data_IF_900192600264
#
_entry.id   IF_900192600264
#
_cell.length_a   1.000
_cell.length_b   1.000
_cell.length_c   1.000
_cell.angle_alpha   90.00
_cell.angle_beta   90.00
_cell.angle_gamma   90.00
#
_symmetry.space_group_name_H-M   'P 1'
#
loop_
_entity.id
_entity.type
_entity.pdbx_description
1 polymer ?
#
# COMPACT_ATOMS: atom_id res chain seq x y z
N UNK A 1 -4.82 -43.30 -1.79
CA UNK A 1 -5.03 -41.54 -2.13
C UNK A 1 -3.94 -41.23 -0.79
N UNK A 2 -2.72 -41.01 -1.13
CA UNK A 2 -1.92 -40.20 0.32
C UNK A 2 -2.76 -39.15 0.67
N UNK A 3 -3.30 -39.18 1.76
CA UNK A 3 -3.53 -38.10 2.71
C UNK A 3 -2.26 -37.53 3.32
N UNK A 4 -1.44 -37.27 2.59
CA UNK A 4 -0.16 -36.15 3.45
C UNK A 4 -0.96 -34.56 3.83
N UNK A 5 -1.84 -34.30 4.93
CA UNK A 5 -1.90 -33.28 5.41
C UNK A 5 -0.56 -32.96 6.29
N UNK A 6 0.68 -32.62 5.40
CA UNK A 6 1.75 -31.90 5.36
C UNK A 6 1.37 -30.22 5.88
N UNK A 7 1.21 -29.90 7.07
CA UNK A 7 1.11 -28.76 7.01
C UNK A 7 2.01 -27.55 6.24
N UNK A 8 1.96 -27.21 5.13
CA UNK A 8 3.24 -26.31 4.60
C UNK A 8 3.48 -25.27 5.45
N UNK A 9 5.21 -25.34 5.58
CA UNK A 9 5.89 -24.13 6.13
C UNK A 9 6.56 -23.19 5.11
N UNK A 10 6.21 -21.93 5.39
CA UNK A 10 7.04 -20.99 4.67
C UNK A 10 8.21 -20.60 5.98
N UNK A 11 9.37 -19.65 5.60
CA UNK A 11 10.20 -18.76 6.00
C UNK A 11 10.04 -17.96 5.70
N UNK A 12 9.71 -17.06 6.71
CA UNK A 12 9.67 -15.54 7.02
C UNK A 12 10.55 -14.80 7.86
N UNK A 13 11.41 -14.35 7.57
CA UNK A 13 12.53 -13.58 8.06
C UNK A 13 11.92 -12.65 9.71
N UNK A 14 10.86 -12.41 9.70
CA UNK A 14 10.48 -11.73 10.53
C UNK A 14 9.81 -12.23 11.67
N UNK A 15 9.11 -13.28 11.28
CA UNK A 15 8.54 -14.55 11.60
C UNK A 15 8.54 -15.55 12.39
N UNK A 16 10.23 -15.86 11.45
CA UNK A 16 10.32 -17.74 11.48
C UNK A 16 9.76 -18.23 10.17
N UNK A 17 8.72 -19.51 11.56
CA UNK A 17 8.00 -20.34 10.58
C UNK A 17 6.76 -20.09 10.20
N UNK A 18 6.35 -19.62 9.33
CA UNK A 18 5.04 -19.50 8.93
C UNK A 18 4.20 -21.03 8.14
N UNK A 19 3.55 -21.44 9.65
CA UNK A 19 2.80 -22.92 9.16
C UNK A 19 0.99 -22.34 8.31
N UNK A 20 1.10 -22.78 7.27
CA UNK A 20 -0.51 -23.06 6.93
C UNK A 20 -1.47 -23.85 7.26
N UNK A 21 -2.39 -22.96 8.05
CA UNK A 21 -3.22 -23.57 8.89
C UNK A 21 -4.54 -24.83 7.98
N UNK A 22 -4.92 -24.00 7.12
CA UNK A 22 -6.12 -24.07 6.86
C UNK A 22 -5.72 -24.50 5.11
N UNK A 23 -5.60 -26.01 4.56
CA UNK A 23 -5.31 -26.27 3.17
C UNK A 23 -5.81 -25.82 2.38
N UNK A 24 -6.39 -24.93 1.92
CA UNK A 24 -7.08 -24.78 0.91
C UNK A 24 -6.02 -23.25 0.67
N UNK A 25 -5.48 -22.53 2.01
CA UNK A 25 -4.16 -21.84 1.95
C UNK A 25 -3.50 -21.65 0.44
N UNK A 26 -3.29 -23.26 0.67
CA UNK A 26 -1.98 -23.54 -0.26
C UNK A 26 -2.25 -23.17 -1.29
N UNK A 27 -3.58 -23.45 -2.01
CA UNK A 27 -4.08 -23.27 -3.37
C UNK A 27 -4.06 -21.99 -3.57
N UNK A 28 -4.84 -20.93 -2.38
CA UNK A 28 -4.82 -19.99 -3.31
C UNK A 28 -3.43 -19.20 -3.31
N UNK A 29 -2.47 -19.69 -2.16
CA UNK A 29 -0.78 -19.16 -2.88
C UNK A 29 -0.57 -20.05 -4.03
N UNK A 30 -0.58 -20.80 -4.49
CA UNK A 30 -0.20 -21.39 -5.90
C UNK A 30 -1.00 -20.62 -6.91
N UNK A 31 -2.43 -20.14 -6.21
CA UNK A 31 -2.51 -19.03 -7.73
C UNK A 31 -2.07 -18.81 -8.60
N UNK A 32 -1.92 -18.19 -9.96
CA UNK A 32 -1.34 -16.78 -10.54
C UNK A 32 -1.80 -15.75 -10.32
N UNK A 33 -3.21 -15.23 -9.42
CA UNK A 33 -3.24 -13.66 -9.38
C UNK A 33 -2.30 -14.39 -7.75
N UNK A 34 -2.44 -14.69 -6.94
CA UNK A 34 -1.01 -14.68 -5.96
C UNK A 34 0.04 -13.99 -5.81
N UNK A 35 0.45 -15.33 -6.93
CA UNK A 35 2.27 -15.04 -7.27
C UNK A 35 2.71 -14.04 -7.71
N UNK A 36 1.59 -13.60 -8.90
CA UNK A 36 1.82 -12.43 -9.11
C UNK A 36 2.74 -10.73 -7.81
N UNK A 37 1.97 -11.53 -7.00
CA UNK A 37 2.52 -10.49 -5.69
C UNK A 37 4.34 -10.38 -5.47
N UNK A 38 4.56 -11.13 -5.87
CA UNK A 38 6.32 -11.65 -5.61
C UNK A 38 7.13 -10.41 -6.82
N UNK A 39 6.32 -9.96 -7.79
CA UNK A 39 6.99 -9.55 -8.42
C UNK A 39 6.26 -7.49 -8.59
N UNK A 40 5.73 -7.35 -7.64
CA UNK A 40 5.10 -6.05 -7.32
C UNK A 40 5.49 -5.68 -5.93
N UNK A 41 6.38 -4.69 -5.46
CA UNK A 41 6.94 -4.35 -4.19
C UNK A 41 6.45 -3.86 -3.51
N UNK A 42 6.26 -3.99 -2.16
CA UNK A 42 5.43 -3.50 -1.56
C UNK A 42 5.51 -1.84 -1.04
N UNK A 43 6.78 -1.52 -1.17
CA UNK A 43 7.35 0.26 -0.98
C UNK A 43 7.88 1.31 -2.49
N UNK A 44 7.32 0.18 -3.24
CA UNK A 44 7.31 1.10 -4.31
C UNK A 44 9.21 1.10 -4.95
N UNK A 45 9.07 2.32 -4.70
CA UNK A 45 10.65 3.01 -5.13
C UNK A 45 11.19 3.36 -3.82
N UNK A 46 10.85 2.92 -2.59
CA UNK A 46 11.49 3.19 -1.77
C UNK A 46 12.99 2.94 -1.76
N UNK A 47 13.03 1.56 -2.12
CA UNK A 47 14.68 0.65 -2.46
C UNK A 47 15.62 1.65 -2.76
N UNK A 48 15.22 3.41 -3.54
CA UNK A 48 15.89 4.30 -4.22
C UNK A 48 16.40 4.88 -2.87
N UNK A 49 15.84 5.18 -1.61
CA UNK A 49 16.24 5.93 0.03
C UNK A 49 17.09 4.61 0.52
N UNK A 50 16.20 3.15 0.61
CA UNK A 50 16.54 2.27 1.73
C UNK A 50 16.37 1.06 0.68
N UNK A 51 17.82 0.62 0.59
CA UNK A 51 18.31 -0.29 -0.25
C UNK A 51 17.62 -2.04 -0.32
N UNK A 52 17.26 -1.79 1.29
CA UNK A 52 16.91 -2.89 1.99
C UNK A 52 15.41 -3.36 1.98
N UNK A 53 14.83 -2.10 1.35
CA UNK A 53 13.53 -2.43 0.95
C UNK A 53 12.92 -2.76 -0.18
N UNK A 54 13.39 -3.74 0.04
CA UNK A 54 12.68 -4.86 -1.83
C UNK A 54 12.13 -6.06 -1.44
N UNK A 55 11.45 -5.85 -0.02
CA UNK A 55 10.01 -7.44 -0.11
C UNK A 55 8.87 -6.57 -1.08
N UNK A 56 8.12 -7.84 -1.15
CA UNK A 56 6.94 -7.52 -2.08
C UNK A 56 5.67 -7.81 -1.19
N UNK A 57 4.67 -7.36 -2.02
CA UNK A 57 3.40 -7.93 -1.28
C UNK A 57 2.56 -9.61 -1.07
N UNK A 58 3.60 -10.03 -1.85
CA UNK A 58 3.57 -11.66 -1.45
C UNK A 58 4.10 -11.96 -0.04
N UNK A 59 5.42 -11.67 0.59
CA UNK A 59 5.49 -11.56 1.61
C UNK A 59 4.80 -10.88 2.59
N UNK A 60 3.81 -9.53 2.47
CA UNK A 60 3.11 -8.81 2.93
C UNK A 60 1.72 -9.69 3.37
N UNK A 61 1.61 -10.49 2.18
CA UNK A 61 0.01 -11.44 2.51
C UNK A 61 0.53 -12.34 3.38
N UNK A 62 1.21 -13.06 3.15
CA UNK A 62 1.86 -14.33 4.21
C UNK A 62 1.68 -13.66 5.32
N UNK A 63 2.45 -12.56 5.46
CA UNK A 63 2.66 -12.26 7.24
C UNK A 63 1.44 -11.47 7.91
N UNK A 64 0.51 -11.06 6.87
CA UNK A 64 -0.56 -10.66 7.53
C UNK A 64 -1.59 -12.01 7.81
N UNK A 65 -2.11 -12.85 6.89
CA UNK A 65 -2.42 -14.16 7.37
C UNK A 65 -1.46 -15.02 8.73
N UNK A 66 -0.02 -14.75 9.28
CA UNK A 66 0.15 -15.20 10.03
C UNK A 66 -0.52 -14.73 11.14
N UNK A 67 -0.11 -13.01 11.06
CA UNK A 67 -0.51 -12.73 12.24
C UNK A 67 -2.23 -12.62 12.24
N UNK A 68 -2.82 -13.40 11.48
CA UNK A 68 -4.28 -13.51 11.27
C UNK A 68 -4.59 -14.77 12.12
N UNK A 69 -4.12 -15.97 12.05
CA UNK A 69 -4.10 -17.12 12.68
C UNK A 69 -3.35 -16.99 14.02
N UNK A 70 -2.64 -16.35 14.65
CA UNK A 70 -2.42 -15.74 15.85
C UNK A 70 -3.38 -15.18 16.74
N UNK A 71 -4.17 -14.31 15.65
CA UNK A 71 -4.83 -13.15 16.80
C UNK A 71 -6.57 -14.26 17.13
N UNK A 72 -6.74 -15.39 16.27
CA UNK A 72 -7.97 -15.92 16.09
C UNK A 72 -7.53 -16.69 17.67
N UNK A 73 -6.68 -17.59 17.58
CA UNK A 73 -6.07 -18.39 18.48
C UNK A 73 -6.05 -17.74 19.68
N UNK A 74 -5.62 -16.20 19.80
CA UNK A 74 -5.62 -15.43 20.65
C UNK A 74 -7.10 -15.06 21.43
N UNK A 75 -8.26 -15.17 20.39
CA UNK A 75 -9.75 -14.42 21.02
C UNK A 75 -10.04 -16.09 21.40
N UNK A 76 -9.93 -17.14 20.56
CA UNK A 76 -10.69 -18.25 21.22
C UNK A 76 -9.84 -18.75 22.29
N UNK A 77 -8.75 -18.36 22.71
CA UNK A 77 -8.22 -18.72 24.56
C UNK A 77 -8.70 -17.66 25.02
N UNK A 78 -9.34 -16.71 24.71
CA UNK A 78 -10.38 -15.59 25.79
C UNK A 78 -11.63 -16.31 25.97
N UNK A 79 -12.15 -16.98 24.69
CA UNK A 79 -13.42 -17.35 25.00
C UNK A 79 -14.47 -16.95 23.98
N UNK A 80 -14.27 -15.92 22.75
CA UNK A 80 -14.69 -15.21 22.11
C UNK A 80 -14.79 -16.46 20.82
N UNK A 81 -16.21 -16.71 20.67
CA UNK A 81 -16.98 -18.06 19.73
C UNK A 81 -16.79 -17.42 18.30
N UNK A 82 -15.45 -18.53 17.96
CA UNK A 82 -14.80 -18.59 16.31
C UNK A 82 -15.05 -19.54 15.88
N UNK A 83 -15.85 -19.91 14.73
CA UNK A 83 -16.30 -21.04 14.06
C UNK A 83 -14.82 -21.44 13.46
N UNK A 84 -14.72 -23.12 12.97
CA UNK A 84 -13.84 -22.76 11.53
C UNK A 84 -13.91 -22.29 10.61
N UNK A 85 -14.96 -21.90 9.98
CA UNK A 85 -15.42 -21.66 8.74
C UNK A 85 -15.12 -20.44 8.97
N UNK A 86 -15.39 -19.40 9.85
CA UNK A 86 -15.11 -18.17 10.04
C UNK A 86 -13.48 -17.53 10.16
N UNK A 87 -12.80 -18.57 11.01
CA UNK A 87 -10.92 -18.65 11.05
C UNK A 87 -10.59 -19.19 9.30
N UNK A 88 -11.25 -19.52 8.69
CA UNK A 88 -11.07 -19.90 7.37
C UNK A 88 -10.89 -18.80 6.53
N UNK A 89 -12.14 -18.19 6.46
CA UNK A 89 -12.40 -17.23 6.21
C UNK A 89 -11.88 -15.76 5.80
N UNK A 90 -11.72 -15.48 7.64
CA UNK A 90 -11.03 -14.18 7.78
C UNK A 90 -9.70 -14.48 7.63
N UNK A 91 -8.80 -15.75 7.42
CA UNK A 91 -7.77 -15.99 6.98
C UNK A 91 -7.70 -15.55 5.28
N UNK A 92 -8.72 -16.61 4.39
CA UNK A 92 -8.83 -16.02 3.27
C UNK A 92 -8.59 -14.38 2.81
N UNK A 93 -9.44 -13.59 3.58
CA UNK A 93 -9.86 -12.08 3.70
C UNK A 93 -8.50 -11.74 3.47
N UNK A 94 -7.79 -12.03 4.20
CA UNK A 94 -6.66 -10.98 4.97
C UNK A 94 -5.22 -11.33 4.20
N UNK A 95 -5.33 -12.95 3.36
CA UNK A 95 -4.27 -12.96 2.55
C UNK A 95 -4.30 -12.16 1.25
N UNK A 96 -5.91 -11.88 0.97
CA UNK A 96 -6.37 -11.60 -0.74
C UNK A 96 -6.76 -10.08 -0.65
N UNK A 97 -6.57 -9.53 0.89
CA UNK A 97 -6.54 -7.59 0.89
C UNK A 97 -6.12 -7.18 0.16
N UNK A 98 -4.75 -7.28 -0.24
CA UNK A 98 -4.16 -6.72 -1.30
C UNK A 98 -3.56 -6.82 -2.69
N UNK A 99 -5.08 -7.79 -3.34
CA UNK A 99 -5.16 -8.43 -4.22
C UNK A 99 -5.07 -7.28 -5.69
N UNK A 100 -5.49 -6.37 -4.85
CA UNK A 100 -6.05 -4.97 -6.45
C UNK A 100 -4.94 -4.17 -6.54
N UNK A 101 -3.81 -4.18 -5.96
CA UNK A 101 -2.52 -3.39 -6.19
C UNK A 101 -1.97 -3.83 -7.63
N UNK A 102 -1.48 -2.94 -8.50
CA UNK A 102 -0.50 -2.78 -9.85
C UNK A 102 0.68 -2.36 -9.39
N UNK A 103 1.68 -2.07 -9.86
CA UNK A 103 2.98 -2.38 -10.18
C UNK A 103 3.14 -0.23 -9.79
N UNK A 104 3.89 -0.10 -8.66
CA UNK A 104 4.01 1.36 -8.11
C UNK A 104 2.83 1.84 -7.81
N UNK A 105 1.72 1.03 -6.79
CA UNK A 105 -0.04 1.18 -7.32
C UNK A 105 -0.23 2.74 -6.83
N UNK A 106 0.42 3.42 -6.60
CA UNK A 106 -0.05 4.95 -5.87
C UNK A 106 0.59 5.74 -7.40
N UNK A 107 1.45 5.91 -8.33
CA UNK A 107 1.92 6.21 -9.58
C UNK A 107 0.55 5.37 -10.52
N UNK A 108 0.56 4.17 -10.26
CA UNK A 108 -0.19 4.03 -11.41
C UNK A 108 -2.17 4.10 -11.51
N UNK A 109 -2.69 3.70 -10.43
CA UNK A 109 -3.73 4.74 -10.06
C UNK A 109 -4.03 6.32 -10.56
N UNK A 110 -3.16 7.26 -10.13
CA UNK A 110 -2.95 8.56 -10.56
C UNK A 110 -2.50 8.88 -12.12
N UNK A 111 -1.74 8.05 -12.48
CA UNK A 111 -1.75 8.16 -14.20
C UNK A 111 -2.68 7.03 -15.57
N UNK A 112 -2.57 5.91 -14.97
CA UNK A 112 -3.19 5.25 -16.32
C UNK A 112 -4.53 4.61 -15.55
N UNK A 113 -4.77 4.21 -14.22
CA UNK A 113 -5.81 3.68 -13.95
C UNK A 113 -6.60 4.62 -12.98
N UNK A 114 -7.40 5.49 -13.62
CA UNK A 114 -7.73 6.35 -12.48
C UNK A 114 -9.07 6.62 -12.69
N UNK A 115 -9.44 6.60 -11.05
CA UNK A 115 -10.90 6.47 -10.38
C UNK A 115 -11.19 4.93 -10.00
N UNK A 116 -10.44 4.12 -9.92
CA UNK A 116 -10.50 2.36 -9.60
C UNK A 116 -9.70 2.18 -8.56
N UNK A 117 -10.22 2.07 -6.83
CA UNK A 117 -9.13 1.71 -6.39
C UNK A 117 -8.53 0.73 -6.06
N UNK A 118 -7.77 0.35 -5.47
CA UNK A 118 -7.08 -0.78 -5.65
C UNK A 118 -8.43 -2.04 -4.54
N UNK A 119 -8.78 -1.34 -3.25
CA UNK A 119 -9.73 -1.88 -3.00
C UNK A 119 -11.00 -2.39 -3.74
N UNK A 120 -11.40 -1.84 -5.37
CA UNK A 120 -12.38 -2.40 -6.12
C UNK A 120 -11.90 -3.52 -6.96
N UNK A 121 -10.68 -3.08 -7.04
CA UNK A 121 -10.13 -4.55 -7.91
C UNK A 121 -9.23 -5.75 -6.85
N UNK A 122 -9.13 -5.32 -5.99
CA UNK A 122 -9.25 -6.59 -4.81
C UNK A 122 -10.79 -7.44 -4.94
N UNK A 123 -11.29 -6.62 -4.75
CA UNK A 123 -13.03 -7.18 -4.62
C UNK A 123 -13.61 -8.23 -5.55
N UNK A 124 -13.16 -7.32 -7.03
CA UNK A 124 -13.39 -8.01 -8.37
C UNK A 124 -12.33 -9.23 -8.35
N UNK A 125 -11.24 -8.91 -7.96
CA UNK A 125 -10.37 -10.60 -8.07
C UNK A 125 -10.86 -11.37 -6.79
N UNK A 126 -11.14 -10.96 -5.95
CA UNK A 126 -11.67 -12.28 -4.93
C UNK A 126 -12.83 -13.04 -5.60
N UNK A 127 -14.04 -11.98 -6.25
CA UNK A 127 -15.27 -12.47 -7.03
C UNK A 127 -14.98 -13.49 -7.74
N UNK A 128 -14.16 -13.33 -9.03
CA UNK A 128 -13.36 -14.12 -9.85
C UNK A 128 -12.63 -15.39 -9.46
N UNK A 129 -11.89 -15.31 -7.94
CA UNK A 129 -11.51 -16.70 -7.50
C UNK A 129 -12.56 -17.20 -7.03
N UNK A 130 -13.96 -16.44 -6.16
CA UNK A 130 -14.76 -16.95 -5.37
C UNK A 130 -15.82 -18.16 -6.54
N UNK A 131 -15.81 -17.29 -7.77
CA UNK A 131 -16.28 -18.29 -8.99
C UNK A 131 -15.42 -19.43 -9.16
N UNK A 132 -14.21 -19.33 -9.16
CA UNK A 132 -13.60 -20.55 -9.99
C UNK A 132 -13.24 -21.37 -9.07
N UNK A 133 -13.14 -20.89 -7.64
CA UNK A 133 -13.33 -22.62 -6.13
C UNK A 133 -15.06 -22.47 -5.72
N UNK A 134 -15.66 -22.91 -6.82
CA UNK A 134 -16.79 -22.88 -6.40
C UNK A 134 -17.72 -22.47 -5.08
N UNK A 135 -17.59 -20.94 -5.37
CA UNK A 135 -18.03 -20.65 -3.59
C UNK A 135 -16.93 -20.55 -2.10
N UNK A 136 -16.14 -21.30 -2.53
CA UNK A 136 -14.83 -21.18 -0.80
C UNK A 136 -14.97 -19.80 -0.19
N UNK A 137 -14.75 -19.07 -1.32
CA UNK A 137 -14.55 -17.26 -0.69
C UNK A 137 -15.46 -16.77 -0.05
N UNK A 138 -17.09 -16.65 -0.13
CA UNK A 138 -18.13 -16.07 -0.33
C UNK A 138 -18.26 -15.67 1.37
N UNK A 139 -17.63 -16.26 2.11
CA UNK A 139 -17.84 -15.66 3.48
C UNK A 139 -16.48 -14.58 3.81
N UNK A 140 -15.25 -15.07 2.90
CA UNK A 140 -14.16 -14.12 3.01
C UNK A 140 -14.64 -12.95 2.43
N UNK A 141 -15.30 -12.91 1.48
CA UNK A 141 -15.86 -11.73 0.72
C UNK A 141 -16.91 -10.65 1.65
N UNK A 142 -17.62 -12.00 2.09
CA UNK A 142 -18.50 -10.69 3.31
C UNK A 142 -18.10 -10.29 4.18
N UNK A 143 -16.60 -11.13 4.73
CA UNK A 143 -16.44 -10.20 6.25
C UNK A 143 -15.39 -9.09 5.32
N UNK A 144 -14.51 -9.30 3.97
CA UNK A 144 -13.94 -8.00 3.60
C UNK A 144 -14.72 -7.24 3.48
N UNK A 145 -15.84 -6.85 2.79
CA UNK A 145 -16.97 -6.04 2.73
C UNK A 145 -17.79 -5.47 3.66
N UNK A 146 -17.67 -6.14 5.20
CA UNK A 146 -18.21 -5.50 6.17
C UNK A 146 -19.52 -6.25 6.29
N UNK A 147 -20.17 -6.90 5.37
CA UNK A 147 -21.60 -7.45 5.35
C UNK A 147 -21.47 -8.64 6.11
N UNK A 148 -21.09 -9.21 6.86
CA UNK A 148 -21.12 -10.08 8.10
C UNK A 148 -21.58 -9.65 9.18
N UNK A 149 -22.16 -10.60 9.85
CA UNK A 149 -22.92 -10.55 11.52
C UNK A 149 -21.53 -9.90 12.35
N UNK A 150 -20.16 -10.97 12.58
CA UNK A 150 -19.75 -10.42 13.57
C UNK A 150 -18.39 -9.25 13.09
N UNK A 151 -18.28 -8.25 13.79
CA UNK A 151 -17.88 -6.82 12.61
C UNK A 151 -16.69 -7.02 12.92
N UNK A 152 -16.14 -7.86 14.66
CA UNK A 152 -14.67 -7.73 15.05
C UNK A 152 -14.00 -8.81 13.83
N UNK A 153 -14.51 -9.41 12.87
CA UNK A 153 -13.91 -10.61 11.97
C UNK A 153 -13.26 -9.34 11.27
N UNK A 154 -14.43 -8.25 10.57
CA UNK A 154 -13.69 -7.44 9.61
C UNK A 154 -12.86 -6.46 10.65
N UNK A 155 -12.80 -6.02 11.51
CA UNK A 155 -11.72 -5.21 12.24
C UNK A 155 -10.39 -5.81 12.11
N UNK A 156 -10.43 -7.21 12.32
CA UNK A 156 -9.18 -7.80 12.31
C UNK A 156 -8.48 -7.88 10.87
N UNK A 157 -9.63 -7.23 9.50
CA UNK A 157 -8.78 -7.35 8.53
C UNK A 157 -8.64 -6.12 8.16
N UNK A 158 -9.09 -5.15 8.49
CA UNK A 158 -9.38 -3.61 7.94
C UNK A 158 -9.96 -2.95 9.77
N UNK A 159 -8.84 -1.65 10.07
CA UNK A 159 -9.21 -1.15 11.23
C UNK A 159 -8.05 -0.31 11.52
N UNK A 160 -8.10 0.49 12.79
CA UNK A 160 -6.57 1.06 12.97
C UNK A 160 -5.61 0.02 13.76
N UNK A 161 -6.33 -1.08 13.94
CA UNK A 161 -5.21 -2.28 14.47
C UNK A 161 -5.55 -3.59 14.09
N UNK A 162 -5.44 -3.55 12.66
CA UNK A 162 -5.69 -4.49 11.98
C UNK A 162 -4.28 -5.55 11.86
N UNK A 163 -4.91 -6.84 11.21
CA UNK A 163 -3.30 -7.87 10.88
C UNK A 163 -2.31 -6.91 9.40
N UNK A 164 -2.63 -5.95 8.58
CA UNK A 164 -2.03 -5.75 7.80
C UNK A 164 -1.50 -4.43 8.78
N UNK A 165 -1.62 -4.05 8.57
CA UNK A 165 -0.90 -2.86 9.70
C UNK A 165 0.42 -3.67 10.69
N UNK A 166 -0.17 -4.29 11.35
CA UNK A 166 0.63 -4.85 12.00
C UNK A 166 1.82 -5.86 11.45
N UNK A 167 1.05 -5.87 10.09
CA UNK A 167 2.80 -7.02 9.27
C UNK A 167 3.12 -6.01 8.65
N UNK A 168 2.80 -5.03 7.81
CA UNK A 168 3.40 -4.01 7.19
C UNK A 168 4.58 -2.49 7.91
N UNK A 169 3.90 -2.45 9.29
CA UNK A 169 5.10 -2.01 10.18
C UNK A 169 6.20 -2.70 10.56
N UNK A 170 5.43 -3.76 10.86
CA UNK A 170 7.26 -4.60 11.34
C UNK A 170 8.02 -4.98 10.05
N UNK A 171 6.87 -5.33 8.74
CA UNK A 171 7.86 -5.87 7.54
C UNK A 171 8.66 -4.56 7.36
N UNK A 172 8.27 -3.25 7.08
CA UNK A 172 8.58 -2.22 7.05
C UNK A 172 10.04 -1.62 7.34
N UNK A 173 9.50 -1.55 8.50
CA UNK A 173 10.83 -1.22 9.17
C UNK A 173 12.05 -2.42 9.19
N UNK A 174 11.75 -3.38 9.54
CA UNK A 174 12.90 -4.74 9.61
C UNK A 174 13.37 -4.03 8.10
N UNK A 175 12.77 -4.41 6.53
CA UNK A 175 13.60 -4.23 5.61
C UNK A 175 13.95 -2.79 5.13
N UNK A 176 13.86 -1.99 5.87
CA UNK A 176 14.04 -0.31 5.78
C UNK A 176 14.94 -0.30 6.53
N UNK A 177 15.48 -0.85 7.76
CA UNK A 177 16.57 -0.76 8.71
C UNK A 177 16.23 0.58 9.60
N UNK A 178 14.76 1.18 9.40
CA UNK A 178 14.29 1.76 10.19
C UNK A 178 13.69 1.69 11.73
N UNK A 179 14.80 1.31 12.60
CA UNK A 179 14.74 0.10 13.52
C UNK A 179 13.35 0.89 15.00
N UNK A 180 13.27 2.37 14.60
CA UNK A 180 12.54 3.28 15.48
C UNK A 180 11.04 2.67 14.98
N UNK A 181 10.75 1.71 14.08
CA UNK A 181 9.54 1.69 13.28
C UNK A 181 8.97 0.29 14.65
N UNK A 182 9.65 -0.12 14.05
CA UNK A 182 9.23 -1.77 15.09
C UNK A 182 8.35 -1.82 15.94
N UNK A 183 7.70 -2.33 16.11
CA UNK A 183 5.97 -3.00 16.64
C UNK A 183 5.87 -4.08 17.13
N UNK A 184 5.64 -4.48 18.24
CA UNK A 184 5.19 -5.42 19.05
C UNK A 184 3.77 -6.14 18.62
N UNK A 185 3.97 -6.70 17.47
CA UNK A 185 2.43 -7.34 16.76
C UNK A 185 2.48 -8.67 17.66
N UNK A 186 3.29 -9.60 17.94
CA UNK A 186 2.44 -10.13 18.65
C UNK A 186 2.37 -9.89 20.69
N UNK A 187 2.64 -9.24 20.67
CA UNK A 187 2.30 -8.92 22.32
C UNK A 187 0.86 -7.98 21.81
N UNK A 188 0.95 -7.12 20.98
CA UNK A 188 -0.66 -6.91 20.61
C UNK A 188 -1.32 -7.49 20.46
N UNK A 189 -1.58 -8.53 19.60
CA UNK A 189 -2.47 -10.01 19.28
C UNK A 189 -2.93 -10.27 20.85
N UNK A 190 -1.68 -10.84 21.18
CA UNK A 190 -1.99 -11.93 22.56
C UNK A 190 -2.76 -10.39 23.90
N UNK A 191 -3.11 -9.16 23.16
CA UNK A 191 -3.78 -8.27 24.51
C UNK A 191 -5.34 -7.82 23.30
N UNK A 192 -5.57 -8.35 22.48
CA UNK A 192 -6.75 -8.18 21.91
C UNK A 192 -7.64 -8.94 22.66
N UNK A 193 -8.87 -8.33 22.30
CA UNK A 193 -10.22 -9.02 23.16
C UNK A 193 -11.17 -9.24 21.76
N UNK A 194 -12.56 -9.10 22.22
CA UNK A 194 -13.99 -9.25 21.57
C UNK A 194 -14.78 -8.38 23.04
N UNK A 195 -15.37 -6.95 22.81
CA UNK A 195 -16.24 -6.94 23.54
C UNK A 195 -17.41 -6.08 22.49
N UNK A 196 -18.65 -6.33 23.08
CA UNK A 196 -20.20 -5.76 22.12
C UNK A 196 -20.26 -6.04 20.87
N UNK A 197 -19.14 -7.09 20.22
CA UNK A 197 -19.10 -7.42 19.02
C UNK A 197 -17.54 -6.22 18.18
N UNK A 198 -17.11 -6.08 18.65
CA UNK A 198 -15.60 -4.87 18.47
C UNK A 198 -14.22 -5.42 19.30
N UNK A 199 -13.57 -5.08 18.26
CA UNK A 199 -12.34 -5.58 18.95
C UNK A 199 -11.75 -4.49 19.49
N UNK A 200 -11.33 -4.90 20.95
CA UNK A 200 -10.47 -3.54 21.63
C UNK A 200 -9.08 -4.37 22.37
N UNK A 201 -8.90 -3.54 23.30
CA UNK A 201 -7.74 -4.09 23.60
C UNK A 201 -7.59 -4.08 25.46
N UNK A 202 -7.10 -5.30 26.06
CA UNK A 202 -7.27 -5.24 27.60
C UNK A 202 -6.48 -4.20 27.77
N UNK A 203 -6.22 -3.84 29.36
CA UNK A 203 -5.59 -2.87 30.01
C UNK A 203 -4.19 -2.52 29.67
N UNK A 204 -3.80 -3.66 29.89
CA UNK A 204 -2.29 -4.04 30.11
C UNK A 204 -1.60 -4.13 29.14
N UNK A 205 -2.16 -3.90 27.76
CA UNK A 205 -1.89 -3.67 26.42
C UNK A 205 -1.53 -2.13 26.36
N UNK A 206 -2.09 -0.85 26.67
CA UNK A 206 -1.66 0.21 26.75
C UNK A 206 -0.59 1.08 26.13
N UNK A 207 0.78 0.12 26.72
CA UNK A 207 2.03 0.67 26.37
C UNK A 207 2.25 -0.14 25.28
N UNK A 208 1.96 -0.89 24.42
CA UNK A 208 2.15 -1.90 23.30
C UNK A 208 1.55 -0.94 22.42
N UNK A 209 0.39 -0.63 22.33
CA UNK A 209 -0.48 0.58 21.98
C UNK A 209 0.21 1.69 21.70
N UNK A 210 0.62 2.45 22.83
CA UNK A 210 1.50 3.48 23.13
C UNK A 210 2.72 3.87 21.95
N UNK A 211 3.47 2.66 21.94
CA UNK A 211 5.08 2.19 21.25
C UNK A 211 4.46 2.17 19.46
N UNK A 212 2.83 1.57 19.37
CA UNK A 212 2.13 1.23 18.11
C UNK A 212 2.19 2.80 17.06
N UNK A 213 1.48 3.36 17.75
CA UNK A 213 1.18 4.93 17.72
C UNK A 213 2.23 5.70 17.29
N UNK A 214 3.37 5.91 18.23
CA UNK A 214 4.55 5.96 18.34
C UNK A 214 5.50 5.49 16.57
N UNK A 215 5.93 4.35 16.66
CA UNK A 215 6.35 3.47 15.97
C UNK A 215 5.71 3.63 14.25
N UNK A 216 4.27 4.18 14.31
CA UNK A 216 3.57 4.21 12.57
C UNK A 216 4.10 5.31 12.56
N UNK A 217 3.48 6.78 13.46
CA UNK A 217 3.99 7.92 13.42
C UNK A 217 5.52 8.13 12.46
N UNK A 218 6.68 7.43 12.93
CA UNK A 218 7.87 7.79 12.49
C UNK A 218 8.40 6.99 11.16
N UNK A 219 7.55 6.12 11.12
CA UNK A 219 7.57 5.24 9.98
C UNK A 219 6.84 5.93 9.16
N UNK A 220 5.93 6.82 8.99
CA UNK A 220 5.05 7.69 8.20
C UNK A 220 6.27 8.93 7.86
N UNK A 221 6.57 9.62 8.67
CA UNK A 221 7.41 10.47 8.48
C UNK A 221 9.31 10.14 7.62
N UNK A 222 9.43 8.76 8.58
CA UNK A 222 10.91 8.27 7.96
C UNK A 222 10.93 7.80 6.55
N UNK A 223 9.93 7.07 6.47
CA UNK A 223 9.87 6.12 5.01
C UNK A 223 9.09 6.43 4.24
N UNK A 224 7.30 6.39 4.74
CA UNK A 224 6.59 6.50 3.75
C UNK A 224 6.54 8.22 2.91
N UNK A 225 6.81 9.04 3.74
CA UNK A 225 6.85 10.72 2.95
C UNK A 225 8.12 11.28 3.45
N UNK A 226 9.04 10.52 3.32
CA UNK A 226 10.45 10.66 2.73
C UNK A 226 10.70 11.28 1.88
N UNK A 227 11.19 12.19 1.57
CA UNK A 227 11.06 12.95 1.01
C UNK A 227 11.86 12.93 -0.68
N UNK A 228 12.99 11.65 -0.79
CA UNK A 228 12.93 12.00 -1.95
C UNK A 228 12.55 10.59 -2.31
N UNK A 229 11.69 9.45 -1.48
CA UNK A 229 10.69 8.34 -1.81
C UNK A 229 9.68 9.73 -2.85
N UNK A 230 8.91 10.36 -2.09
CA UNK A 230 7.83 10.85 -2.60
C UNK A 230 8.28 11.99 -4.40
N UNK A 231 9.60 12.21 -4.22
CA UNK A 231 10.07 12.83 -6.01
C UNK A 231 10.18 11.85 -6.69
N UNK A 232 10.66 9.91 -6.27
CA UNK A 232 10.53 8.90 -7.24
C UNK A 232 9.25 8.90 -7.41
N UNK A 233 8.35 8.69 -6.46
CA UNK A 233 6.87 8.44 -7.10
C UNK A 233 6.31 9.49 -8.03
N UNK A 234 6.73 10.69 -7.57
CA UNK A 234 5.46 11.62 -8.89
C UNK A 234 6.82 11.44 -9.93
N UNK A 235 7.64 11.70 -10.49
CA UNK A 235 8.52 11.26 -11.47
C UNK A 235 8.03 10.05 -12.15
N UNK A 236 7.95 8.97 -11.63
CA UNK A 236 7.24 7.83 -12.06
C UNK A 236 5.69 8.37 -12.55
N UNK A 237 5.08 8.60 -11.85
CA UNK A 237 3.47 9.51 -12.05
C UNK A 237 3.75 10.37 -13.18
N UNK A 238 4.88 11.30 -13.67
CA UNK A 238 5.09 12.08 -14.55
C UNK A 238 5.36 11.18 -15.67
N UNK A 239 6.15 10.44 -15.78
CA UNK A 239 6.82 9.43 -16.90
C UNK A 239 5.09 8.96 -17.33
N UNK A 240 4.36 7.90 -16.77
CA UNK A 240 3.64 7.28 -17.28
C UNK A 240 2.49 8.07 -18.02
N UNK A 241 2.35 9.77 -16.83
CA UNK A 241 1.26 10.52 -17.56
C UNK A 241 1.84 10.35 -19.29
N UNK A 242 3.10 11.15 -19.26
CA UNK A 242 3.50 11.64 -20.73
C UNK A 242 3.13 10.40 -21.25
N UNK A 243 3.87 9.34 -20.99
CA UNK A 243 3.57 8.21 -22.02
C UNK A 243 2.41 7.79 -22.90
N UNK A 244 1.51 7.54 -21.73
CA UNK A 244 -0.07 7.83 -21.69
C UNK A 244 -0.70 8.80 -22.73
N UNK A 245 -0.11 9.98 -22.83
CA UNK A 245 -0.56 11.30 -23.41
C UNK A 245 0.03 11.15 -24.82
N UNK A 246 1.72 10.12 -25.43
CA UNK A 246 1.98 10.07 -26.62
C UNK A 246 1.54 9.26 -27.18
N UNK A 247 0.78 8.02 -26.26
CA UNK A 247 0.34 6.77 -26.83
C UNK A 247 -1.15 7.45 -27.13
N UNK A 248 -1.81 8.41 -26.62
CA UNK A 248 -3.32 8.52 -26.72
C UNK A 248 -2.63 9.71 -28.53
N UNK A 249 -2.10 10.51 -28.75
CA UNK A 249 -1.50 10.85 -30.14
C UNK A 249 -1.02 10.09 -30.98
N UNK A 250 -1.31 8.75 -31.04
CA UNK A 250 -1.01 7.44 -31.82
C UNK A 250 1.04 7.79 -31.70
N UNK A 251 1.30 8.03 -30.77
CA UNK A 251 3.05 7.77 -30.65
C UNK A 251 2.90 6.19 -30.51
N UNK A 252 3.91 5.20 -31.32
CA UNK A 252 4.17 4.03 -30.86
C UNK A 252 5.43 4.12 -29.52
N UNK A 253 4.80 3.77 -28.54
CA UNK A 253 5.73 3.62 -27.45
C UNK A 253 5.74 2.16 -27.20
N UNK A 254 7.27 1.41 -27.19
CA UNK A 254 7.00 0.09 -26.53
C UNK A 254 6.57 -0.01 -24.77
N UNK A 255 5.32 -1.20 -25.01
CA UNK A 255 5.50 -1.70 -23.96
C UNK A 255 4.37 -2.93 -23.67
N UNK A 256 4.76 -3.33 -22.77
CA UNK A 256 4.14 -5.07 -22.69
C UNK A 256 2.76 -4.92 -23.23
N UNK A 257 2.18 -6.04 -23.72
CA UNK A 257 0.54 -6.01 -24.51
C UNK A 257 -0.43 -5.92 -23.22
N UNK A 258 0.00 -5.89 -21.83
CA UNK A 258 -1.08 -5.38 -20.85
C UNK A 258 -0.75 -3.80 -20.72
N UNK A 259 0.52 -3.73 -20.46
CA UNK A 259 0.17 -1.86 -20.48
C UNK A 259 -0.14 -1.34 -21.41
N UNK A 260 0.68 -1.28 -22.45
CA UNK A 260 -0.30 -0.88 -23.92
C UNK A 260 -1.96 -0.73 -23.72
N UNK A 261 -2.60 -1.27 -23.19
CA UNK A 261 -4.19 -1.30 -23.16
C UNK A 261 -4.30 -0.34 -21.96
N UNK A 262 -3.34 0.18 -21.16
CA UNK A 262 -3.73 1.10 -20.31
C UNK A 262 -3.16 2.94 -20.30
N UNK A 263 -2.33 1.92 -21.50
CA UNK A 263 -1.71 3.89 -22.13
C UNK A 263 -2.04 4.40 -23.21
N UNK A 264 -3.07 3.35 -23.78
CA UNK A 264 -3.99 3.41 -25.27
C UNK A 264 -5.40 3.70 -24.73
N UNK A 265 -5.90 2.99 -23.80
CA UNK A 265 -7.32 3.80 -23.43
C UNK A 265 -7.18 4.14 -21.68
N UNK A 266 -8.75 4.83 -21.64
CA UNK A 266 -8.90 5.07 -20.04
C UNK A 266 -10.31 4.17 -19.65
N UNK A 267 -9.76 3.62 -18.61
CA UNK A 267 -10.86 2.47 -17.94
C UNK A 267 -11.27 2.95 -16.54
N UNK A 268 -12.57 2.90 -16.85
CA UNK A 268 -13.10 3.42 -15.27
C UNK A 268 -13.33 2.52 -14.63
N UNK A 269 -14.08 2.52 -13.64
CA UNK A 269 -14.82 1.36 -12.28
C UNK A 269 -15.40 0.79 -13.29
N UNK A 270 -16.46 0.95 -14.40
CA UNK A 270 -17.83 0.28 -15.15
C UNK A 270 -16.75 -0.37 -16.33
N UNK A 271 -15.59 0.12 -16.60
CA UNK A 271 -15.25 -0.53 -17.63
C UNK A 271 -14.41 -2.12 -16.82
N UNK A 272 -14.07 -2.23 -15.84
CA UNK A 272 -13.12 -3.13 -15.16
C UNK A 272 -14.42 -4.12 -15.06
N UNK A 273 -15.89 -3.75 -14.57
CA UNK A 273 -16.99 -4.72 -14.26
C UNK A 273 -17.24 -5.34 -15.36
N UNK A 274 -17.45 -4.82 -16.50
CA UNK A 274 -18.18 -4.60 -17.75
C UNK A 274 -17.35 -6.02 -19.04
N UNK A 275 -16.10 -5.77 -18.64
CA UNK A 275 -15.16 -6.34 -19.23
C UNK A 275 -13.97 -7.32 -18.88
N UNK A 276 -13.80 -8.30 -18.36
CA UNK A 276 -13.15 -9.50 -17.90
C UNK A 276 -11.56 -9.13 -18.31
N UNK A 277 -11.65 -8.93 -19.77
CA UNK A 277 -10.59 -8.62 -20.15
C UNK A 277 -9.43 -7.88 -19.39
N UNK A 278 -9.89 -6.55 -19.20
CA UNK A 278 -9.54 -5.58 -18.67
C UNK A 278 -8.67 -5.80 -17.50
N UNK A 279 -9.44 -6.59 -16.64
CA UNK A 279 -9.08 -7.42 -15.13
C UNK A 279 -7.93 -8.10 -15.39
N UNK A 280 -7.94 -9.14 -16.62
CA UNK A 280 -7.14 -10.02 -16.98
C UNK A 280 -5.47 -8.85 -17.11
N UNK A 281 -5.77 -7.85 -17.95
CA UNK A 281 -4.40 -7.24 -18.34
C UNK A 281 -4.10 -6.65 -16.94
N UNK A 282 -4.81 -5.93 -16.29
CA UNK A 282 -4.54 -5.52 -14.96
C UNK A 282 -3.81 -6.67 -14.43
N UNK A 283 -4.07 -7.59 -14.07
CA UNK A 283 -3.73 -8.89 -13.58
C UNK A 283 -2.06 -9.68 -14.14
N UNK A 284 -1.71 -9.02 -15.29
CA UNK A 284 -0.58 -9.14 -16.32
C UNK A 284 0.59 -8.37 -15.69
N UNK A 285 -0.19 -7.15 -14.99
CA UNK A 285 0.96 -5.88 -14.68
C UNK A 285 1.66 -6.21 -13.14
N UNK A 286 3.20 -6.15 -13.38
CA UNK A 286 4.07 -5.77 -12.44
C UNK A 286 4.77 -4.78 -12.50
N UNK A 287 5.85 -4.85 -11.55
CA UNK A 287 7.08 -3.82 -11.53
C UNK A 287 7.79 -3.83 -12.77
N UNK A 288 8.08 -4.96 -13.55
CA UNK A 288 8.94 -5.31 -14.57
C UNK A 288 8.52 -4.95 -16.15
N UNK A 289 6.95 -4.77 -16.59
CA UNK A 289 6.33 -4.17 -17.12
C UNK A 289 7.02 -2.57 -17.58
N UNK A 290 6.82 -1.66 -16.41
CA UNK A 290 7.27 -0.63 -16.03
C UNK A 290 8.64 -0.12 -16.30
N UNK A 291 9.48 -1.00 -15.46
CA UNK A 291 11.03 -0.93 -15.89
C UNK A 291 11.33 -1.09 -17.08
N UNK A 292 10.87 -2.36 -17.86
CA UNK A 292 11.28 -2.72 -19.36
C UNK A 292 10.86 -1.47 -20.45
N UNK A 293 9.33 -0.68 -19.53
CA UNK A 293 9.07 -0.05 -20.94
C UNK A 293 10.00 1.07 -20.39
N UNK A 294 10.33 2.16 -19.66
CA UNK A 294 11.53 3.30 -19.07
C UNK A 294 12.76 2.87 -19.94
N UNK A 295 13.39 1.51 -19.64
CA UNK A 295 14.74 1.25 -20.16
C UNK A 295 14.60 1.57 -22.07
N UNK A 296 13.13 1.51 -22.44
CA UNK A 296 13.08 1.46 -23.86
C UNK A 296 12.97 3.00 -24.25
N UNK A 297 11.83 3.76 -23.54
CA UNK A 297 11.32 5.00 -23.71
C UNK A 297 12.64 5.82 -22.76
N UNK A 298 13.54 5.95 -22.32
CA UNK A 298 14.80 6.84 -22.03
C UNK A 298 15.62 7.26 -23.46
N UNK A 299 15.32 6.12 -24.34
CA UNK A 299 15.81 6.25 -25.90
C UNK A 299 15.07 6.70 -26.76
N UNK A 300 13.97 7.07 -26.41
CA UNK A 300 12.45 7.85 -27.47
C UNK A 300 13.07 8.94 -27.45
N UNK A 301 12.48 9.88 -28.67
CA UNK A 301 12.84 10.99 -29.29
C UNK A 301 11.95 11.68 -28.52
N UNK A 302 10.84 11.88 -27.77
CA UNK A 302 10.11 12.53 -26.76
C UNK A 302 11.55 13.17 -25.75
N UNK A 303 12.12 14.24 -25.94
CA UNK A 303 12.66 14.96 -24.57
C UNK A 303 12.22 15.21 -23.11
N UNK A 304 10.52 15.03 -22.90
CA UNK A 304 10.00 14.74 -21.57
C UNK A 304 10.31 13.13 -20.91
N UNK A 305 9.88 12.10 -22.18
CA UNK A 305 9.53 11.08 -21.72
C UNK A 305 11.00 10.84 -21.30
N UNK A 306 11.79 10.69 -22.05
CA UNK A 306 13.42 10.01 -21.75
C UNK A 306 14.28 10.56 -21.31
N UNK A 307 14.04 12.16 -20.62
CA UNK A 307 14.50 12.51 -19.54
C UNK A 307 14.35 11.99 -18.27
N UNK A 308 13.01 11.86 -18.33
CA UNK A 308 12.29 11.49 -17.17
C UNK A 308 12.68 9.98 -16.70
N UNK A 309 12.45 9.15 -17.92
CA UNK A 309 12.55 7.70 -18.07
C UNK A 309 14.06 7.76 -17.17
N UNK A 310 15.13 8.24 -18.12
CA UNK A 310 16.74 8.27 -17.80
C UNK A 310 16.88 8.08 -16.47
N UNK A 311 16.12 9.91 -15.83
CA UNK A 311 16.46 9.93 -14.26
C UNK A 311 15.98 9.27 -13.54
N UNK A 312 15.07 8.75 -13.41
CA UNK A 312 14.38 7.39 -12.76
C UNK A 312 15.19 6.08 -12.27
N UNK A 313 15.61 5.95 -13.50
CA UNK A 313 16.33 4.77 -13.55
C UNK A 313 18.03 4.87 -13.15
N UNK A 314 18.70 6.25 -13.52
CA UNK A 314 19.87 6.24 -13.14
C UNK A 314 19.75 7.22 -11.61
N UNK A 315 18.67 6.93 -11.07
CA UNK A 315 19.06 8.12 -9.62
C UNK A 315 18.80 9.20 -10.16
N UNK A 316 18.93 10.03 -10.78
CA UNK A 316 19.15 11.38 -11.00
C UNK A 316 17.02 12.04 -10.54
N UNK A 317 17.29 11.82 -9.09
CA UNK A 317 15.80 12.34 -8.37
C UNK A 317 15.39 13.82 -8.41
N UNK A 318 14.60 14.42 -8.81
CA UNK A 318 14.11 15.45 -8.20
C UNK A 318 14.84 16.05 -7.33
N UNK A 319 14.59 17.56 -6.95
CA UNK A 319 14.41 18.28 -5.26
C UNK A 319 13.19 18.02 -5.18
N UNK A 320 12.92 18.01 -4.06
CA UNK A 320 11.66 18.26 -3.37
C UNK A 320 12.05 18.85 -2.54
N UNK A 321 10.98 20.09 -2.04
CA UNK A 321 10.94 21.15 -1.17
C UNK A 321 9.63 20.89 -0.27
N UNK A 322 9.64 21.01 0.90
CA UNK A 322 8.50 20.92 1.43
C UNK A 322 8.12 22.05 2.65
N UNK A 323 7.55 22.06 3.41
CA UNK A 323 7.12 23.52 3.86
C UNK A 323 5.34 23.61 4.25
N UNK A 324 5.23 24.05 5.66
CA UNK A 324 3.80 23.90 6.15
C UNK A 324 2.82 24.60 4.73
N UNK A 325 3.15 25.84 4.18
CA UNK A 325 2.14 26.95 3.21
C UNK A 325 2.08 26.46 2.36
N UNK A 326 1.13 26.36 1.15
CA UNK A 326 1.40 26.25 0.03
C UNK A 326 1.94 27.00 -1.26
N UNK A 327 3.33 26.71 -2.16
CA UNK A 327 3.55 27.17 -2.95
C UNK A 327 2.58 27.85 -3.61
N UNK A 328 3.05 29.23 -4.05
CA UNK A 328 2.41 30.09 -4.64
C UNK A 328 2.60 30.01 -6.30
N UNK A 329 1.36 30.44 -7.26
CA UNK A 329 1.75 30.25 -8.60
C UNK A 329 2.95 30.81 -9.39
N UNK A 330 3.21 31.82 -8.71
CA UNK A 330 4.25 32.72 -8.70
C UNK A 330 6.06 31.80 -8.77
N UNK A 331 5.79 31.37 -7.81
CA UNK A 331 7.16 30.48 -7.19
C UNK A 331 6.90 29.41 -8.39
N UNK A 332 5.87 28.79 -8.83
CA UNK A 332 5.47 27.67 -9.47
C UNK A 332 6.32 28.05 -10.87
N UNK A 333 5.65 28.59 -11.32
CA UNK A 333 5.97 29.66 -12.83
C UNK A 333 7.72 30.40 -12.59
N UNK A 334 7.92 30.20 -11.99
CA UNK A 334 9.34 30.63 -11.33
C UNK A 334 10.19 29.59 -11.93
N UNK A 335 9.95 28.37 -10.98
CA UNK A 335 10.53 27.07 -11.67
C UNK A 335 10.17 26.78 -13.27
N UNK A 336 9.04 26.68 -13.33
CA UNK A 336 9.01 26.10 -15.38
C UNK A 336 9.74 27.16 -16.00
N UNK A 337 10.05 28.68 -15.62
CA UNK A 337 11.06 28.96 -16.71
C UNK A 337 12.03 28.95 -16.38
N UNK A 338 12.72 28.92 -15.54
CA UNK A 338 13.94 28.10 -15.59
C UNK A 338 14.13 26.47 -15.35
N UNK A 339 12.98 26.06 -15.83
CA UNK A 339 13.21 24.81 -16.64
C UNK A 339 13.33 24.94 -18.39
N UNK A 340 12.43 25.75 -18.75
CA UNK A 340 12.56 26.38 -20.60
C UNK A 340 12.99 26.69 -20.75
N UNK A 341 14.31 27.25 -20.05
CA UNK A 341 15.65 27.85 -19.97
C UNK A 341 17.00 26.84 -20.18
N UNK A 342 16.39 26.20 -19.09
CA UNK A 342 17.83 25.12 -19.05
C UNK A 342 17.94 23.91 -20.01
N UNK A 343 16.19 23.52 -20.36
CA UNK A 343 16.05 22.27 -21.04
C UNK A 343 15.91 22.88 -22.63
N UNK A 344 15.84 24.08 -23.31
CA UNK A 344 15.12 24.55 -24.73
C UNK A 344 13.94 23.09 -24.94
N UNK A 345 13.16 23.55 -24.02
CA UNK A 345 11.75 22.77 -24.07
C UNK A 345 10.46 23.98 -24.18
N UNK A 346 9.35 23.46 -24.73
CA UNK A 346 8.61 24.68 -24.63
C UNK A 346 7.95 24.53 -23.18
N UNK A 347 6.64 25.42 -22.88
CA UNK A 347 6.26 25.68 -21.42
C UNK A 347 5.44 24.92 -21.10
N UNK A 348 4.34 23.80 -22.19
CA UNK A 348 3.88 22.99 -21.65
C UNK A 348 4.67 22.02 -21.36
N UNK A 349 5.74 21.18 -22.07
CA UNK A 349 6.46 20.64 -21.52
C UNK A 349 7.30 20.64 -20.48
N UNK A 350 7.63 21.88 -20.16
CA UNK A 350 8.18 22.52 -19.02
C UNK A 350 7.51 21.74 -17.62
N UNK A 351 5.56 21.77 -17.95
CA UNK A 351 4.77 21.73 -16.59
C UNK A 351 4.95 20.21 -16.27
N UNK A 352 5.42 18.96 -17.13
CA UNK A 352 5.66 17.95 -16.80
C UNK A 352 7.05 17.60 -15.55
N UNK A 353 7.64 18.88 -15.37
CA UNK A 353 9.26 18.20 -14.59
C UNK A 353 8.99 19.47 -13.04
N UNK A 354 8.17 20.19 -13.11
CA UNK A 354 7.67 20.97 -11.85
C UNK A 354 6.15 21.04 -11.74
N UNK A 355 5.79 20.35 -10.28
CA UNK A 355 4.72 20.11 -9.70
C UNK A 355 4.69 20.40 -8.05
N UNK A 356 3.48 20.67 -7.84
CA UNK A 356 3.01 21.12 -6.37
C UNK A 356 1.98 20.18 -5.85
N UNK A 357 1.84 20.10 -4.87
CA UNK A 357 0.77 19.33 -4.48
C UNK A 357 0.79 19.51 -2.45
N UNK A 358 -0.46 19.06 -2.35
CA UNK A 358 -0.46 18.75 -0.64
C UNK A 358 -0.22 17.56 0.03
N UNK A 359 0.11 17.08 0.70
CA UNK A 359 0.45 15.65 1.52
C UNK A 359 -0.50 16.13 2.71
N UNK A 360 -1.14 15.18 3.27
CA UNK A 360 -2.22 15.33 4.12
C UNK A 360 -1.91 13.69 4.74
N UNK A 361 -1.22 14.04 6.18
CA UNK A 361 -0.92 12.79 7.14
C UNK A 361 -1.90 12.66 8.91
N UNK A 362 -2.88 11.89 8.84
CA UNK A 362 -3.42 11.42 10.22
C UNK A 362 -2.64 10.43 11.02
N UNK A 363 -2.36 10.92 12.26
CA UNK A 363 -1.16 9.39 12.64
C UNK A 363 -2.59 8.67 13.70
N UNK A 364 -3.81 9.42 13.83
CA UNK A 364 -4.94 8.35 14.89
C UNK A 364 -6.33 9.00 14.66
N UNK A 365 -7.17 8.16 14.48
CA UNK A 365 -8.90 9.00 14.46
C UNK A 365 -9.43 8.23 15.83
N UNK A 366 -10.14 9.65 16.09
CA UNK A 366 -10.92 8.97 17.08
C UNK A 366 -11.45 8.01 17.36
N UNK A 367 -12.34 6.90 18.67
CA UNK A 367 -12.30 6.03 18.60
C UNK A 367 -12.23 4.61 17.94
N UNK A 368 -10.74 4.87 17.80
CA UNK A 368 -9.90 4.34 16.76
C UNK A 368 -9.32 2.57 17.59
N UNK A 369 -9.33 2.88 18.91
CA UNK A 369 -8.33 1.74 19.51
C UNK A 369 -9.57 1.70 21.19
N UNK A 370 -10.35 0.97 21.15
CA UNK A 370 -11.05 0.80 22.29
C UNK A 370 -10.11 0.00 23.72
N UNK A 371 -9.96 0.40 24.79
CA UNK A 371 -9.32 -0.09 25.46
C UNK A 371 -10.47 -0.61 27.12
N UNK A 372 -10.22 -2.19 27.08
CA UNK A 372 -11.07 -2.76 27.89
C UNK A 372 -10.79 -2.79 29.49
N UNK A 373 -11.03 -2.25 30.49
CA UNK A 373 -11.17 -2.05 31.97
C UNK A 373 -11.66 -3.92 32.38
N UNK A 374 -10.57 -4.20 33.81
CA UNK A 374 -11.24 -5.23 34.59
C UNK A 374 -12.74 -4.94 34.81
N UNK A 375 -12.88 -4.04 35.49
CA UNK A 375 -14.64 -3.98 35.21
C UNK A 375 -15.35 -3.87 34.33
N UNK A 376 -15.36 -3.96 33.05
CA UNK A 376 -15.99 -4.22 31.70
C UNK A 376 -16.00 -2.86 30.97
N UNK A 377 -15.64 -1.12 31.92
CA UNK A 377 -15.33 -0.34 31.08
C UNK A 377 -14.92 -0.20 29.89
N UNK A 378 -15.05 0.48 28.62
CA UNK A 378 -14.71 1.06 27.26
C UNK A 378 -14.16 2.04 27.49
N UNK A 379 -12.76 3.00 27.22
CA UNK A 379 -12.28 4.34 26.52
C UNK A 379 -11.45 3.99 25.52
N UNK A 380 -12.12 5.09 24.60
CA UNK A 380 -10.77 5.53 24.07
C UNK A 380 -9.52 5.42 24.50
N UNK A 381 -8.60 4.79 23.44
CA UNK A 381 -7.23 4.66 24.34
C UNK A 381 -6.30 6.28 24.39
N UNK A 382 -7.39 7.34 23.40
CA UNK A 382 -6.71 8.91 23.57
C UNK A 382 -6.82 8.83 25.18
N UNK A 383 -7.96 8.53 25.76
CA UNK A 383 -8.41 8.98 26.92
C UNK A 383 -7.46 8.11 28.09
N UNK A 384 -7.46 6.89 27.82
CA UNK A 384 -6.50 6.07 28.59
C UNK A 384 -5.16 6.40 28.69
N UNK A 385 -4.30 6.79 27.96
CA UNK A 385 -3.11 7.25 27.95
C UNK A 385 -3.02 8.71 28.10
N UNK A 386 -1.44 8.53 29.50
CA UNK A 386 -1.23 9.60 30.45
C UNK A 386 -0.11 10.70 29.52
N UNK A 387 0.13 10.11 28.43
CA UNK A 387 1.32 10.41 28.15
C UNK A 387 1.41 10.97 27.31
N UNK A 388 0.28 10.94 25.75
CA UNK A 388 -0.36 10.83 24.66
C UNK A 388 -1.28 12.35 24.18
N UNK A 389 -1.48 13.31 24.30
CA UNK A 389 -2.71 13.70 24.67
C UNK A 389 -3.39 13.52 22.79
N UNK A 390 -4.96 13.41 22.96
CA UNK A 390 -5.46 13.05 21.82
C UNK A 390 -5.15 14.16 20.85
N UNK A 391 -5.10 15.49 20.83
CA UNK A 391 -4.69 16.23 20.05
C UNK A 391 -3.42 16.24 19.03
N UNK A 392 -2.43 15.99 19.66
CA UNK A 392 -1.31 15.74 19.10
C UNK A 392 -1.37 14.46 18.47
N UNK A 393 -2.18 13.50 18.04
CA UNK A 393 -2.23 11.89 17.42
C UNK A 393 -3.09 12.45 16.51
N UNK A 394 -4.62 13.29 17.07
CA UNK A 394 -5.52 13.65 15.67
C UNK A 394 -5.32 14.51 14.59
N UNK A 395 -4.56 15.27 15.13
CA UNK A 395 -4.19 17.08 14.25
C UNK A 395 -3.24 16.54 12.43
N UNK A 396 -3.93 16.53 11.88
CA UNK A 396 -3.34 16.61 10.13
C UNK A 396 -2.60 17.10 10.56
N UNK A 397 -1.16 16.52 9.52
CA UNK A 397 -0.04 17.16 9.88
C UNK A 397 0.10 17.22 7.98
N UNK A 398 -0.19 18.61 7.43
CA UNK A 398 -0.32 19.05 6.11
C UNK A 398 1.50 19.63 5.81
N UNK A 399 1.42 19.30 5.08
CA UNK A 399 2.70 19.19 3.93
C UNK A 399 2.96 19.91 2.31
N UNK A 400 2.76 21.10 1.98
CA UNK A 400 3.09 21.55 0.73
C UNK A 400 4.37 20.92 0.14
N UNK A 401 4.46 20.72 -1.23
CA UNK A 401 5.61 20.24 -1.65
C UNK A 401 5.18 20.95 -3.02
N UNK A 402 6.85 21.01 -3.25
CA UNK A 402 7.34 21.76 -5.05
C UNK A 402 8.49 20.92 -4.97
N UNK A 403 8.37 19.50 -6.52
CA UNK A 403 8.81 18.79 -7.05
C UNK A 403 9.92 19.51 -8.00
N UNK A 404 10.90 19.51 -8.23
CA UNK A 404 11.80 20.40 -10.12
C UNK A 404 12.83 19.53 -9.75
N UNK A 405 13.78 19.27 -11.03
CA UNK A 405 14.87 19.33 -11.70
C UNK A 405 16.10 20.14 -10.62
N UNK A 406 16.93 19.17 -10.32
CA UNK A 406 17.74 19.64 -9.55
C UNK A 406 19.07 20.45 -10.24
N UNK A 407 19.12 20.19 -11.95
CA UNK A 407 20.25 20.87 -12.65
C UNK A 407 19.90 21.80 -13.57
N UNK A 408 18.52 22.78 -12.54
CA UNK A 408 18.63 24.03 -13.13
C UNK A 408 18.36 25.25 -12.51
N UNK A 409 18.74 26.33 -12.42
CA UNK A 409 19.23 27.41 -11.64
C UNK A 409 18.16 26.93 -9.78
N UNK A 410 19.04 27.86 -8.95
CA UNK A 410 18.62 27.88 -7.11
C UNK A 410 16.94 28.90 -7.57
N UNK A 411 16.25 28.60 -7.00
CA UNK A 411 15.35 29.32 -6.78
C UNK A 411 15.44 31.02 -5.92
N UNK A 412 14.61 31.90 -6.71
CA UNK A 412 15.18 33.23 -6.13
C UNK A 412 14.93 33.54 -4.44
N UNK A 413 13.58 32.24 -3.39
CA UNK A 413 13.08 32.69 -2.70
C UNK A 413 13.91 31.86 -1.17
#
# INVERSE_FOLDING_TARGET
MTTTNRHKILNDPIYGFVTLRHPFTLQLLDHPYVQRLRRISQLGLSHLVYPGAVHNRFHHAVGSMFLMQQAIDSLRSKGTIISTEEDEAVCYAILLHDMGHGPFSHALEHSIVKGVHHEDISTMIMDRLNKEFDGKLSLAIKIFKNEYSKKFLHQLVSSQLDMDRLDYLARDSFYSGVTEGKVGSERIIKMLSVSQDQLVVEEKGIYSIEKFIVARRLMYWQVYLHRTVLSAEHMLTLVLRRAKYLSKKGVELFSTPALSQFLKNDYDKHSFESNPDILNWFCELDDSDIYSAMKTWRHNDDKVLSSLSSRLLDRNLFRIELRSEPFTDAEVEERIQAVVSSMNITHEEATYFVSNDTITNVAYSENGIQIMYKNGDLKDFAEANDHLSLEHLTRPVIKSFLCYPKDIPAPSW
#
